data_IF_991953924119
#
_entry.id   IF_991953924119
#
_cell.length_a   1.000
_cell.length_b   1.000
_cell.length_c   1.000
_cell.angle_alpha   90.00
_cell.angle_beta   90.00
_cell.angle_gamma   90.00
#
_symmetry.space_group_name_H-M   'P 1'
#
loop_
_entity.id
_entity.type
_entity.pdbx_description
1 polymer ?
#
# COMPACT_ATOMS: atom_id res chain seq x y z
N UNK A 1 4.22 -9.75 -20.72
CA UNK A 1 5.09 -9.73 -19.91
C UNK A 1 4.59 -10.10 -18.50
N UNK A 2 4.76 -10.92 -17.69
CA UNK A 2 4.40 -11.53 -16.63
C UNK A 2 4.46 -10.44 -15.18
N UNK A 3 3.61 -10.19 -14.11
CA UNK A 3 3.80 -9.65 -13.00
C UNK A 3 4.45 -10.45 -11.73
N UNK A 4 5.52 -9.35 -11.61
CA UNK A 4 6.70 -10.13 -10.37
C UNK A 4 7.04 -9.06 -9.61
N UNK A 5 7.36 -9.57 -8.03
CA UNK A 5 7.75 -8.81 -6.97
C UNK A 5 9.00 -9.11 -6.99
N UNK A 6 10.00 -7.96 -6.34
CA UNK A 6 11.26 -7.99 -5.73
C UNK A 6 11.35 -7.83 -4.38
N UNK A 7 12.47 -7.75 -3.77
CA UNK A 7 12.95 -7.10 -2.51
C UNK A 7 14.15 -6.04 -3.26
N UNK A 8 13.52 -4.46 -2.49
CA UNK A 8 15.17 -3.85 -2.99
C UNK A 8 15.73 -4.41 -3.09
N UNK A 9 16.51 -4.34 -1.80
CA UNK A 9 18.05 -5.44 -1.26
C UNK A 9 17.26 -6.82 -0.60
N UNK A 10 18.00 -7.52 -1.57
CA UNK A 10 17.78 -8.82 -1.44
C UNK A 10 18.43 -9.83 -0.28
N UNK A 11 19.17 -9.03 0.18
CA UNK A 11 19.11 -9.41 1.82
C UNK A 11 18.84 -9.08 2.98
N UNK A 12 17.42 -7.78 2.58
CA UNK A 12 16.96 -7.51 3.81
C UNK A 12 16.18 -8.77 4.30
N UNK A 13 15.33 -8.72 5.59
CA UNK A 13 15.17 -9.66 6.75
C UNK A 13 14.23 -8.74 7.55
N UNK A 14 13.14 -9.09 7.02
CA UNK A 14 11.93 -8.35 7.89
C UNK A 14 11.39 -9.64 9.07
N UNK A 15 10.98 -9.77 9.90
CA UNK A 15 10.83 -10.33 11.22
C UNK A 15 9.70 -10.07 11.70
N UNK A 16 8.96 -9.26 11.82
CA UNK A 16 7.71 -8.61 12.43
C UNK A 16 6.48 -8.28 10.91
N UNK A 17 7.16 -7.34 9.96
CA UNK A 17 6.47 -6.37 9.36
C UNK A 17 6.36 -7.09 7.94
N UNK A 18 5.26 -7.12 7.76
CA UNK A 18 5.29 -7.14 6.12
C UNK A 18 4.03 -7.01 5.08
N UNK A 19 4.62 -6.79 3.73
CA UNK A 19 3.99 -6.52 2.66
C UNK A 19 2.93 -7.85 2.42
N UNK A 20 1.80 -7.75 2.65
CA UNK A 20 0.90 -8.71 2.35
C UNK A 20 -0.14 -9.08 0.72
N UNK A 21 -0.68 -9.75 1.02
CA UNK A 21 -1.61 -10.00 -0.58
C UNK A 21 -1.60 -8.24 -0.87
N UNK A 22 -1.48 -8.44 -2.00
CA UNK A 22 -1.53 -6.67 -3.20
C UNK A 22 -2.35 -7.21 -4.35
N UNK A 23 -3.27 -6.44 -4.54
CA UNK A 23 -4.19 -6.58 -5.72
C UNK A 23 -4.56 -5.73 -6.86
N UNK A 24 -4.17 -5.40 -8.08
CA UNK A 24 -5.06 -4.26 -8.84
C UNK A 24 -6.12 -4.73 -9.50
N UNK A 25 -7.46 -4.10 -9.23
CA UNK A 25 -8.22 -4.76 -9.93
C UNK A 25 -9.23 -3.61 -10.62
N UNK A 26 -10.19 -4.01 -11.29
CA UNK A 26 -11.47 -3.09 -11.62
C UNK A 26 -11.91 -2.19 -10.62
N UNK A 27 -12.46 -0.87 -10.06
CA UNK A 27 -13.34 -0.50 -9.88
C UNK A 27 -14.68 -1.16 -9.52
N UNK A 28 -14.79 -1.97 -8.20
CA UNK A 28 -16.47 -2.11 -7.83
C UNK A 28 -17.52 -1.12 -7.35
N UNK A 29 -18.40 -0.73 -7.83
CA UNK A 29 -19.33 -0.38 -7.51
C UNK A 29 -20.88 -0.69 -6.50
N UNK A 30 -21.12 -0.27 -5.52
CA UNK A 30 -21.11 1.06 -5.09
C UNK A 30 -19.63 0.75 -4.01
N UNK A 31 -19.09 2.27 -3.77
CA UNK A 31 -19.70 3.52 -3.88
C UNK A 31 -19.48 4.13 -5.36
N UNK A 32 -20.12 5.51 -5.39
CA UNK A 32 -19.40 5.86 -7.21
C UNK A 32 -18.12 5.85 -7.08
N UNK A 33 -17.48 5.57 -8.69
CA UNK A 33 -16.74 5.62 -8.91
C UNK A 33 -16.11 7.51 -9.17
N UNK A 34 -15.14 7.57 -8.45
CA UNK A 34 -14.60 9.03 -8.36
C UNK A 34 -14.02 9.04 -9.87
N UNK A 35 -14.18 10.04 -10.24
CA UNK A 35 -13.52 10.96 -11.56
C UNK A 35 -12.07 10.80 -11.71
N UNK A 36 -11.85 10.08 -13.02
CA UNK A 36 -10.57 9.62 -13.30
C UNK A 36 -9.58 8.38 -12.51
N UNK A 37 -10.60 7.69 -11.87
CA UNK A 37 -9.93 6.27 -11.38
C UNK A 37 -9.80 5.30 -12.09
N UNK A 38 -9.13 5.07 -12.77
CA UNK A 38 -8.60 3.34 -13.38
C UNK A 38 -8.86 2.26 -12.87
N UNK A 39 -7.92 2.03 -12.07
CA UNK A 39 -8.12 1.05 -11.37
C UNK A 39 -8.44 1.19 -9.72
N UNK A 40 -8.29 0.18 -8.89
CA UNK A 40 -8.46 0.10 -7.90
C UNK A 40 -7.30 -0.89 -7.40
N UNK A 41 -6.12 -0.22 -5.96
CA UNK A 41 -5.40 -0.95 -5.27
C UNK A 41 -5.87 -1.68 -3.88
N UNK A 42 -5.25 -2.64 -3.57
CA UNK A 42 -5.36 -2.72 -2.34
C UNK A 42 -4.10 -3.70 -1.91
N UNK A 43 -3.44 -3.27 -0.57
CA UNK A 43 -2.07 -3.74 0.07
C UNK A 43 -2.38 -4.34 1.24
N UNK A 44 -2.09 -5.21 1.58
CA UNK A 44 -2.37 -5.44 3.21
C UNK A 44 -0.95 -5.36 3.84
N UNK A 45 -0.70 -4.84 5.34
CA UNK A 45 -0.02 -4.96 6.17
C UNK A 45 -0.14 -6.13 6.99
N UNK A 46 1.03 -6.99 7.39
CA UNK A 46 0.90 -7.89 7.54
C UNK A 46 1.84 -8.65 8.88
N UNK A 47 1.62 -9.12 9.92
CA UNK A 47 2.49 -10.16 10.93
C UNK A 47 1.70 -10.70 11.42
N UNK A 48 3.05 -11.75 11.61
CA UNK A 48 3.07 -13.15 11.92
C UNK A 48 2.41 -13.08 13.26
N UNK A 49 1.48 -14.33 13.37
CA UNK A 49 0.08 -14.91 13.98
C UNK A 49 0.90 -14.37 15.32
N UNK A 50 1.19 -14.47 16.17
CA UNK A 50 2.32 -14.12 17.71
C UNK A 50 1.70 -12.77 18.05
N UNK A 51 1.69 -11.83 16.72
CA UNK A 51 1.74 -10.13 16.98
C UNK A 51 0.13 -10.00 16.76
N UNK A 52 -0.79 -11.05 16.91
CA UNK A 52 -2.27 -10.47 16.62
C UNK A 52 -2.74 -9.63 17.69
N UNK A 53 -2.41 -9.56 18.87
CA UNK A 53 -3.43 -8.91 19.60
C UNK A 53 -2.68 -8.12 19.73
N UNK A 54 -1.29 -7.36 19.49
CA UNK A 54 -0.50 -6.08 19.39
C UNK A 54 -0.99 -4.73 18.55
N UNK A 55 -1.43 -4.02 19.55
CA UNK A 55 -2.02 -2.68 19.11
C UNK A 55 -0.93 -1.82 18.80
N UNK A 56 -0.68 -1.32 17.48
CA UNK A 56 0.70 -0.50 16.75
C UNK A 56 -0.39 1.27 16.92
N UNK A 57 0.79 1.58 18.01
CA UNK A 57 0.31 3.09 17.75
C UNK A 57 0.48 3.96 16.55
N UNK A 58 1.01 3.58 15.87
CA UNK A 58 1.18 4.06 14.10
C UNK A 58 1.29 2.77 13.04
N UNK A 59 0.26 2.49 11.93
CA UNK A 59 0.98 1.68 11.03
C UNK A 59 0.86 2.55 9.78
N UNK A 60 2.27 2.81 8.79
CA UNK A 60 2.27 3.39 7.96
C UNK A 60 2.84 2.18 6.76
N UNK A 61 2.30 2.59 5.21
CA UNK A 61 2.36 2.42 4.25
C UNK A 61 3.02 3.38 3.09
N UNK A 62 4.02 3.13 2.98
CA UNK A 62 4.70 4.29 2.13
C UNK A 62 4.72 3.39 0.46
N UNK A 63 4.13 3.80 -0.48
CA UNK A 63 4.08 3.62 -2.05
C UNK A 63 4.73 4.69 -2.89
N UNK A 64 5.37 4.17 -3.90
CA UNK A 64 5.80 5.33 -5.04
C UNK A 64 5.98 4.69 -6.41
N UNK A 65 5.20 5.41 -7.44
CA UNK A 65 5.11 4.89 -8.45
C UNK A 65 6.36 4.91 -9.46
N UNK A 66 6.51 3.75 -10.22
CA UNK A 66 7.20 3.74 -11.13
C UNK A 66 7.47 3.45 -12.23
N UNK A 67 6.16 3.41 -12.70
CA UNK A 67 5.20 3.31 -14.14
C UNK A 67 3.92 3.19 -14.24
N UNK A 68 3.24 3.54 -14.93
CA UNK A 68 3.41 3.89 -16.45
C UNK A 68 3.84 5.49 -16.32
N UNK A 69 4.27 6.48 -16.84
CA UNK A 69 4.35 7.65 -16.68
C UNK A 69 2.96 8.57 -16.84
N UNK A 70 2.98 9.61 -15.61
CA UNK A 70 1.66 10.26 -15.63
C UNK A 70 0.61 9.50 -14.61
N UNK A 71 0.94 7.84 -14.09
CA UNK A 71 -0.05 7.21 -13.60
C UNK A 71 0.18 7.77 -11.58
N UNK A 72 -0.85 7.96 -10.96
CA UNK A 72 -0.68 8.73 -9.67
C UNK A 72 -1.59 7.45 -9.03
N UNK A 73 -1.14 7.52 -7.75
CA UNK A 73 -2.38 7.00 -6.20
C UNK A 73 -3.28 7.92 -6.11
N UNK A 74 -4.36 7.77 -6.13
CA UNK A 74 -5.67 8.80 -5.60
C UNK A 74 -6.44 8.22 -4.39
N UNK A 75 -6.94 9.06 -3.66
CA UNK A 75 -7.62 7.96 -2.37
C UNK A 75 -8.75 7.79 -3.13
N UNK A 76 -9.12 6.12 -2.45
CA UNK A 76 -10.36 5.69 -2.89
C UNK A 76 -11.68 5.60 -1.95
N UNK A 77 -13.09 5.90 -2.10
CA UNK A 77 -13.58 5.97 -1.09
C UNK A 77 -13.99 4.93 -0.27
N UNK A 78 -12.75 4.15 -0.43
CA UNK A 78 -13.18 2.75 0.49
C UNK A 78 -11.86 2.35 1.16
N UNK A 79 -11.44 3.77 1.47
CA UNK A 79 -10.00 4.05 2.29
C UNK A 79 -11.04 4.35 3.83
N UNK A 80 -10.52 3.30 4.77
CA UNK A 80 -11.19 2.81 5.96
C UNK A 80 -11.08 4.54 6.91
N UNK A 81 -12.29 5.16 7.21
CA UNK A 81 -12.50 6.02 7.79
C UNK A 81 -11.05 6.47 8.89
N UNK A 82 -10.51 5.36 9.77
CA UNK A 82 -9.59 5.96 10.23
C UNK A 82 -7.83 5.91 9.46
N UNK A 83 -7.42 5.97 8.19
CA UNK A 83 -6.39 5.77 7.41
C UNK A 83 -6.64 7.50 6.65
N UNK A 84 -5.33 8.26 6.99
CA UNK A 84 -5.01 8.99 6.69
C UNK A 84 -4.11 9.16 5.45
N UNK A 85 -4.64 9.88 4.61
CA UNK A 85 -3.71 10.07 3.41
C UNK A 85 -2.69 10.89 3.42
N UNK A 86 -0.96 10.81 2.82
CA UNK A 86 -0.28 11.64 3.44
C UNK A 86 0.25 11.82 1.78
N UNK A 87 0.73 13.41 1.31
CA UNK A 87 0.96 13.46 0.02
C UNK A 87 2.58 14.36 0.53
N UNK A 88 4.17 14.01 -0.36
CA UNK A 88 4.80 14.30 0.44
C UNK A 88 4.93 15.69 0.38
N UNK A 89 5.53 16.19 1.11
CA UNK A 89 5.58 18.03 1.04
C UNK A 89 7.44 18.58 0.22
N UNK A 90 6.98 19.05 -0.88
CA UNK A 90 8.10 19.55 -1.29
C UNK A 90 9.20 19.78 -0.64
N UNK A 91 10.67 19.29 -0.66
CA UNK A 91 11.73 19.66 -0.04
C UNK A 91 11.84 19.27 1.39
N UNK A 92 11.03 18.65 1.60
CA UNK A 92 10.57 17.93 3.20
C UNK A 92 10.50 16.64 3.36
N UNK A 93 10.84 15.94 4.83
CA UNK A 93 10.22 14.19 4.79
C UNK A 93 9.03 14.31 5.41
N UNK A 94 8.56 15.50 5.62
CA UNK A 94 7.09 15.43 6.02
C UNK A 94 6.09 14.80 4.89
N UNK A 95 4.81 14.86 5.60
CA UNK A 95 3.64 14.29 4.34
C UNK A 95 2.50 15.81 5.41
N UNK A 96 1.60 15.93 3.73
CA UNK A 96 1.03 16.84 3.97
C UNK A 96 -0.42 15.76 3.98
N UNK A 97 -1.08 15.81 5.36
CA UNK A 97 -2.39 14.93 5.28
C UNK A 97 -3.94 15.47 5.04
N UNK A 98 -3.55 17.05 5.11
CA UNK A 98 -4.72 17.92 4.18
C UNK A 98 -5.09 17.80 2.80
N UNK A 99 -4.14 17.22 2.22
CA UNK A 99 -4.47 17.39 0.57
C UNK A 99 -4.87 15.84 0.31
N UNK A 100 -6.34 15.93 -0.14
CA UNK A 100 -6.71 14.50 -0.99
C UNK A 100 -6.31 14.16 -2.38
N UNK A 101 -4.70 14.82 -2.87
CA UNK A 101 -4.76 15.06 -4.12
C UNK A 101 -4.04 13.87 -4.43
N UNK A 102 -4.61 13.76 -6.19
CA UNK A 102 -3.66 12.52 -6.70
C UNK A 102 -1.90 12.93 -6.49
N UNK A 103 -1.31 11.42 -6.22
CA UNK A 103 0.36 11.60 -5.96
C UNK A 103 1.12 10.58 -6.49
N UNK A 104 2.35 10.55 -7.29
CA UNK A 104 3.44 9.27 -7.47
C UNK A 104 3.95 9.15 -6.64
N UNK A 105 3.54 9.42 -5.25
CA UNK A 105 4.09 9.17 -3.80
C UNK A 105 3.15 9.29 -3.07
N UNK A 106 2.70 8.34 -1.71
CA UNK A 106 1.83 8.57 -0.25
C UNK A 106 2.63 7.89 0.43
N UNK A 107 1.84 8.34 1.66
CA UNK A 107 1.73 7.55 2.77
C UNK A 107 0.49 7.17 3.04
N UNK A 108 -0.20 6.03 3.35
CA UNK A 108 -1.69 5.64 4.10
C UNK A 108 -0.68 5.20 5.92
N UNK A 109 -1.70 6.11 6.01
CA UNK A 109 -1.37 6.19 8.07
C UNK A 109 -2.30 5.56 8.75
N UNK A 110 -2.41 4.84 9.37
CA UNK A 110 -3.41 4.41 10.44
C UNK A 110 -3.06 4.22 12.28
N UNK A 111 -3.44 6.05 12.98
CA UNK A 111 -2.94 5.61 14.13
C UNK A 111 -4.05 4.74 14.80
N UNK A 112 -3.44 4.00 16.01
CA UNK A 112 -3.51 3.08 16.73
C UNK A 112 -4.60 2.11 16.05
N UNK A 113 -3.90 0.86 15.67
CA UNK A 113 -4.60 -0.32 14.90
C UNK A 113 -4.19 -1.69 14.93
N UNK A 114 -4.82 -2.85 14.53
CA UNK A 114 -4.09 -4.28 15.04
C UNK A 114 -4.33 -4.64 13.11
N UNK A 115 -2.66 -5.39 12.87
CA UNK A 115 -2.33 -5.81 12.07
C UNK A 115 -2.84 -7.14 11.11
N UNK A 116 -3.52 -8.08 12.65
CA UNK A 116 -4.52 -8.64 11.92
C UNK A 116 -5.90 -8.54 11.99
N UNK A 117 -6.54 -7.71 11.59
CA UNK A 117 -7.74 -7.13 11.64
C UNK A 117 -8.81 -6.91 10.12
N UNK A 118 -7.88 -7.46 9.24
CA UNK A 118 -8.97 -6.91 7.76
C UNK A 118 -9.16 -8.46 7.26
N UNK A 119 -9.97 -8.29 6.60
CA UNK A 119 -11.32 -9.60 5.49
C UNK A 119 -9.83 -10.07 4.69
N UNK A 120 -8.80 -10.17 4.38
CA UNK A 120 -7.86 -11.06 3.37
C UNK A 120 -7.05 -11.99 4.96
N UNK A 121 -5.83 -10.91 4.70
CA UNK A 121 -4.61 -11.79 5.54
C UNK A 121 -3.83 -10.73 6.38
N UNK A 122 -4.65 -9.65 6.59
CA UNK A 122 -4.23 -8.47 7.57
C UNK A 122 -5.37 -7.06 7.41
N UNK A 123 -3.99 -6.53 7.37
CA UNK A 123 -4.51 -4.76 7.07
C UNK A 123 -4.62 -3.99 6.55
N UNK A 124 -5.96 -4.23 5.44
CA UNK A 124 -5.77 -3.98 3.66
C UNK A 124 -6.11 -1.76 3.88
N UNK A 125 -4.78 -1.79 3.47
CA UNK A 125 -4.75 -0.03 3.07
C UNK A 125 -5.44 -0.27 1.04
N UNK A 126 -6.76 0.63 1.01
CA UNK A 126 -7.29 0.57 -0.25
C UNK A 126 -7.01 2.22 -0.87
N UNK A 127 -6.32 1.90 -2.08
CA UNK A 127 -6.55 3.16 -2.69
C UNK A 127 -6.82 2.95 -3.98
N UNK A 128 -6.82 4.29 -5.05
CA UNK A 128 -6.93 4.08 -6.26
C UNK A 128 -6.01 4.18 -7.28
N UNK A 129 -6.03 4.20 -8.43
CA UNK A 129 -5.13 4.38 -9.52
C UNK A 129 -5.40 5.15 -10.45
N UNK A 130 -4.78 6.13 -10.83
CA UNK A 130 -5.44 6.86 -12.05
C UNK A 130 -4.15 6.93 -12.92
N UNK A 131 -4.66 7.64 -14.50
CA UNK A 131 -3.48 7.90 -15.36
C UNK A 131 -3.08 6.11 -15.77
N UNK A 132 -3.93 5.18 -15.53
CA UNK A 132 -3.45 3.44 -16.37
C UNK A 132 -4.26 3.17 -17.59
N UNK A 133 -3.65 3.36 -18.65
CA UNK A 133 -4.08 2.85 -20.09
C UNK A 133 -4.96 1.70 -19.51
N UNK A 134 -5.64 1.26 -20.28
CA UNK A 134 -6.39 -0.11 -20.23
C UNK A 134 -5.91 -1.05 -20.21
N UNK A 135 -4.70 -1.54 -21.11
CA UNK A 135 -3.89 -2.20 -21.20
C UNK A 135 -2.33 -2.19 -20.68
N UNK A 136 -2.21 -1.46 -19.87
CA UNK A 136 -1.22 -0.86 -19.55
C UNK A 136 -1.07 -1.96 -18.38
N UNK A 137 0.73 -1.82 -17.65
CA UNK A 137 0.61 -2.62 -16.48
C UNK A 137 1.39 -1.42 -16.15
N UNK A 138 1.58 -1.39 -14.51
CA UNK A 138 1.70 -0.52 -13.09
C UNK A 138 2.82 -1.13 -12.65
N UNK A 139 3.71 -0.20 -12.28
CA UNK A 139 4.56 -0.57 -11.49
C UNK A 139 5.17 0.39 -10.45
N UNK A 140 5.12 -0.32 -9.02
CA UNK A 140 5.32 0.67 -7.83
C UNK A 140 6.32 0.15 -7.28
N UNK A 141 6.73 0.70 -6.23
CA UNK A 141 7.59 0.21 -5.16
C UNK A 141 6.60 0.45 -3.39
N UNK A 142 6.66 -0.85 -2.22
CA UNK A 142 6.19 -0.30 -1.16
C UNK A 142 7.04 -0.28 -0.02
N UNK A 143 6.66 0.03 1.04
CA UNK A 143 7.38 -0.34 2.06
C UNK A 143 6.35 0.03 3.58
N UNK A 144 6.25 -1.07 4.77
CA UNK A 144 5.58 -0.28 6.17
C UNK A 144 6.49 -0.39 6.50
N UNK A 145 5.78 0.58 7.76
CA UNK A 145 6.37 0.91 9.05
C UNK A 145 5.17 0.12 10.47
N UNK A 146 5.55 -0.24 11.18
CA UNK A 146 4.68 -0.39 12.75
C UNK A 146 5.20 0.25 13.73
N UNK A 147 5.07 1.00 14.75
CA UNK A 147 5.32 1.62 15.80
C UNK A 147 4.57 1.33 16.92
N UNK A 148 5.11 0.67 18.09
CA UNK A 148 4.87 0.79 19.00
C UNK A 148 5.50 2.01 20.20
N UNK A 149 5.37 1.64 21.48
CA UNK A 149 5.37 2.65 22.37
C UNK A 149 6.86 2.96 22.65
N UNK A 150 7.28 1.47 22.27
CA UNK A 150 9.15 1.27 22.62
C UNK A 150 9.94 0.83 21.86
N UNK A 151 9.15 0.55 20.24
CA UNK A 151 9.80 -0.20 19.08
C UNK A 151 8.94 0.36 18.25
N UNK A 152 9.51 0.06 16.99
CA UNK A 152 9.45 0.78 15.41
C UNK A 152 10.04 -1.19 14.62
N UNK A 153 9.13 -1.47 13.74
CA UNK A 153 9.59 -2.33 12.82
C UNK A 153 9.12 -2.01 11.58
N UNK A 154 9.86 -2.43 10.60
CA UNK A 154 10.07 -2.23 9.24
C UNK A 154 9.71 -2.98 8.33
N UNK A 155 8.90 -3.51 6.59
CA UNK A 155 8.92 -4.73 6.08
C UNK A 155 10.12 -4.17 5.28
N UNK A 156 10.54 -5.39 4.64
CA UNK A 156 11.50 -5.20 3.50
C UNK A 156 11.02 -4.23 2.19
N UNK A 157 11.57 -3.13 1.72
CA UNK A 157 10.73 -2.65 0.48
C UNK A 157 10.64 -3.63 -0.37
N UNK A 158 9.78 -3.86 -0.87
CA UNK A 158 8.84 -4.61 -2.67
C UNK A 158 9.00 -3.20 -3.25
N UNK A 159 9.69 -4.22 -4.93
CA UNK A 159 9.27 -3.35 -6.03
C UNK A 159 8.35 -4.34 -6.50
N UNK A 160 7.42 -3.64 -7.08
CA UNK A 160 6.42 -4.66 -8.23
C UNK A 160 6.37 -3.94 -9.54
N UNK A 161 6.45 -4.72 -10.25
CA UNK A 161 6.56 -4.81 -11.85
C UNK A 161 5.30 -5.40 -12.69
N UNK A 162 5.26 -4.47 -13.54
CA UNK A 162 4.35 -5.70 -14.94
C UNK A 162 3.02 -5.89 -14.19
N UNK A 163 2.40 -4.69 -13.51
CA UNK A 163 1.09 -5.42 -12.69
C UNK A 163 0.20 -4.96 -13.43
N UNK A 164 -0.88 -5.75 -14.09
CA UNK A 164 -2.28 -5.72 -14.62
C UNK A 164 -3.15 -5.50 -13.66
N UNK A 165 -4.64 -4.95 -14.59
CA UNK A 165 -5.96 -4.80 -13.83
C UNK A 165 -6.69 -6.08 -13.65
N UNK A 166 -6.12 -6.81 -12.29
CA UNK A 166 -6.91 -8.58 -12.57
C UNK A 166 -5.72 -9.11 -11.51
N UNK A 167 -4.71 -8.77 -11.48
CA UNK A 167 -3.86 -9.61 -11.30
C UNK A 167 -3.57 -9.28 -9.33
N UNK A 168 -2.90 -10.56 -8.49
CA UNK A 168 -3.13 -10.37 -7.48
C UNK A 168 -1.77 -11.09 -6.78
N UNK A 169 -1.24 -11.09 -6.07
CA UNK A 169 -0.07 -11.59 -4.89
C UNK A 169 -0.59 -11.76 -3.34
N UNK A 170 -0.08 -12.64 -3.23
CA UNK A 170 -0.80 -13.48 -1.85
C UNK A 170 0.11 -13.99 -1.47
N UNK A 171 -0.41 -14.13 0.17
CA UNK A 171 0.56 -14.20 1.43
C UNK A 171 1.65 -13.34 1.71
N UNK A 172 3.09 -13.46 2.23
CA UNK A 172 3.72 -12.83 3.38
C UNK A 172 5.00 -12.69 2.09
N UNK A 173 4.81 -11.21 1.33
CA UNK A 173 5.60 -10.86 0.51
C UNK A 173 6.96 -10.49 0.71
N UNK A 174 7.74 -11.26 0.58
CA UNK A 174 9.37 -10.29 0.98
C UNK A 174 9.62 -10.88 1.78
N UNK A 175 8.84 -12.09 2.61
CA UNK A 175 9.62 -12.61 4.11
C UNK A 175 11.22 -13.82 3.52
N UNK A 176 10.67 -14.05 2.71
CA UNK A 176 12.34 -14.73 2.37
C UNK A 176 12.95 -14.40 1.53
#
# INVERSE_FOLDING_TARGET
MTASYTKQDPNCRSEILFIGTTGLRKFVTPPPKPANLDAEMYIDVIVPAAYKNVEFTEICLTLEVKGPTGAKFMPNPRMGSGVRWGVPISGSTAWDETSLSPTPRVRLRLPHGKLLSGGINGLSFWLGVSGLPTTSTFSFTAAATADQVLASTTSCPLSFKNFAVGEQFSGYLGRD
#
